data_IF_466455855419
#
_entry.id   IF_466455855419
#
_cell.length_a   1.000
_cell.length_b   1.000
_cell.length_c   1.000
_cell.angle_alpha   90.00
_cell.angle_beta   90.00
_cell.angle_gamma   90.00
#
_symmetry.space_group_name_H-M   'P 1'
#
loop_
_entity.id
_entity.type
_entity.pdbx_description
1 polymer ?
#
# COMPACT_ATOMS: atom_id res chain seq x y z
N UNK A 1 20.39 -9.10 1.34
CA UNK A 1 18.80 -8.23 2.06
C UNK A 1 18.10 -6.83 1.41
N UNK A 2 17.13 -7.75 1.23
CA UNK A 2 16.39 -6.03 0.61
C UNK A 2 16.01 -4.82 1.24
N UNK A 3 16.19 -3.48 0.66
CA UNK A 3 15.90 -2.43 1.04
C UNK A 3 14.36 -1.78 1.02
N UNK A 4 13.48 -1.54 1.62
CA UNK A 4 12.17 -1.20 1.79
C UNK A 4 12.12 0.45 1.63
N UNK A 5 11.72 0.92 1.04
CA UNK A 5 10.64 2.36 1.04
C UNK A 5 9.75 2.28 1.24
N UNK A 6 8.71 3.03 2.51
CA UNK A 6 7.72 3.50 2.97
C UNK A 6 7.50 4.75 2.20
N UNK A 7 6.30 4.96 1.61
CA UNK A 7 6.25 6.19 1.23
C UNK A 7 5.17 6.82 1.95
N UNK A 8 4.88 8.16 2.57
CA UNK A 8 3.87 8.02 3.66
C UNK A 8 3.90 7.66 5.04
N UNK A 9 4.00 7.92 6.27
CA UNK A 9 4.23 7.40 7.42
C UNK A 9 2.52 7.38 8.17
N UNK A 10 1.51 7.71 7.67
CA UNK A 10 0.30 7.67 8.57
C UNK A 10 -0.33 6.28 8.74
N UNK A 11 -1.36 6.12 9.24
CA UNK A 11 -2.01 4.93 10.09
C UNK A 11 -1.50 3.48 9.23
N UNK A 12 -1.78 3.65 8.17
CA UNK A 12 -1.54 2.61 6.84
C UNK A 12 0.01 2.39 7.03
N UNK A 13 1.15 3.19 7.16
CA UNK A 13 2.30 3.38 6.70
C UNK A 13 3.08 3.13 8.16
N UNK A 14 2.41 3.27 9.26
CA UNK A 14 2.92 2.78 10.52
C UNK A 14 2.68 1.12 10.85
N UNK A 15 1.55 0.67 10.45
CA UNK A 15 0.83 -0.69 9.87
C UNK A 15 1.57 -1.74 9.31
N UNK A 16 2.39 -1.07 8.20
CA UNK A 16 3.18 -1.77 7.41
C UNK A 16 4.20 -1.71 7.81
N UNK A 17 5.05 -0.53 8.22
CA UNK A 17 5.55 -0.70 9.12
C UNK A 17 6.15 -1.53 10.40
N UNK A 18 5.57 -1.72 11.08
CA UNK A 18 5.62 -2.56 12.16
C UNK A 18 5.32 -4.28 11.47
N UNK A 19 4.63 -4.65 10.24
CA UNK A 19 4.33 -5.87 10.31
C UNK A 19 5.43 -6.16 9.71
N UNK A 20 6.48 -5.34 8.13
CA UNK A 20 7.64 -5.56 7.86
C UNK A 20 8.42 -5.81 8.97
N UNK A 21 8.38 -4.77 10.13
CA UNK A 21 9.63 -5.20 11.09
C UNK A 21 9.46 -6.62 12.00
N UNK A 22 8.41 -6.86 12.09
CA UNK A 22 8.27 -8.48 12.56
C UNK A 22 8.34 -9.58 11.60
N UNK A 23 8.55 -9.50 10.44
CA UNK A 23 8.38 -10.65 9.35
C UNK A 23 9.49 -10.89 8.56
N UNK A 24 10.38 -10.03 8.28
CA UNK A 24 11.97 -9.72 8.06
C UNK A 24 12.72 -8.94 8.45
N UNK A 25 14.13 -8.81 7.96
CA UNK A 25 15.27 -8.43 8.66
C UNK A 25 15.68 -7.46 7.69
N UNK A 26 14.46 -6.45 6.38
CA UNK A 26 14.90 -5.85 5.33
C UNK A 26 15.14 -4.30 6.32
N UNK A 27 16.25 -3.64 5.67
CA UNK A 27 16.60 -2.49 5.80
C UNK A 27 15.11 -1.16 5.50
N UNK A 28 14.33 -0.97 6.16
CA UNK A 28 13.44 0.07 5.82
C UNK A 28 13.49 1.80 5.83
N UNK A 29 13.33 1.97 4.57
CA UNK A 29 13.44 3.84 5.07
C UNK A 29 12.12 4.51 4.87
N UNK A 30 11.87 5.37 5.34
CA UNK A 30 10.60 5.77 5.41
C UNK A 30 10.58 7.01 4.95
N UNK A 31 9.97 7.59 4.19
CA UNK A 31 9.46 9.12 3.26
C UNK A 31 8.50 9.68 3.83
N UNK A 32 8.93 10.55 4.86
CA UNK A 32 7.45 11.42 5.14
C UNK A 32 8.18 12.93 5.56
N UNK A 33 6.93 14.01 5.69
CA UNK A 33 7.37 15.54 5.99
C UNK A 33 6.93 15.48 7.60
N UNK A 34 6.48 14.72 7.82
CA UNK A 34 6.30 14.27 9.62
C UNK A 34 7.44 14.41 10.39
N UNK A 35 7.20 15.39 11.25
CA UNK A 35 8.57 16.08 12.16
C UNK A 35 7.91 14.60 13.57
N UNK A 36 9.47 14.60 13.99
CA UNK A 36 9.22 13.99 15.81
C UNK A 36 8.42 12.45 15.81
N UNK A 37 8.94 11.80 15.32
CA UNK A 37 8.95 9.92 14.90
C UNK A 37 9.83 9.52 15.89
N UNK A 38 9.41 9.34 17.11
CA UNK A 38 10.34 9.13 18.05
C UNK A 38 10.67 7.07 17.77
N UNK A 39 9.54 6.80 17.65
CA UNK A 39 9.48 5.29 17.62
C UNK A 39 10.44 4.52 16.29
N UNK A 40 10.23 5.52 15.27
CA UNK A 40 11.83 5.14 14.23
C UNK A 40 12.89 5.68 14.47
N UNK A 41 13.31 6.72 15.01
CA UNK A 41 14.60 7.30 15.41
C UNK A 41 15.22 5.96 16.61
N UNK A 42 14.42 5.46 17.49
CA UNK A 42 14.68 4.26 18.56
C UNK A 42 14.73 2.83 17.99
N UNK A 43 14.51 2.59 16.53
CA UNK A 43 14.89 1.34 16.06
C UNK A 43 15.87 1.83 14.63
N UNK A 44 16.53 3.10 14.89
CA UNK A 44 17.97 2.97 13.94
C UNK A 44 17.00 3.36 12.51
N UNK A 45 15.91 3.47 12.31
CA UNK A 45 15.24 3.84 11.29
C UNK A 45 15.54 5.20 10.48
N UNK A 46 16.19 5.11 9.20
CA UNK A 46 16.28 6.37 8.39
C UNK A 46 14.95 6.83 8.17
N UNK A 47 14.57 8.15 8.09
CA UNK A 47 13.80 8.86 8.09
C UNK A 47 14.15 10.33 6.63
N UNK A 48 14.03 10.13 5.99
CA UNK A 48 14.16 10.81 4.99
C UNK A 48 12.78 11.91 4.43
N UNK A 49 13.40 13.23 3.94
CA UNK A 49 12.17 14.34 3.42
C UNK A 49 11.87 14.48 1.77
N UNK A 50 12.77 13.83 1.42
CA UNK A 50 12.90 13.67 -0.23
C UNK A 50 12.95 12.47 -0.77
N UNK A 51 12.53 12.43 -2.15
CA UNK A 51 12.52 10.93 -3.35
C UNK A 51 14.25 10.85 -3.38
N UNK A 52 14.83 11.73 -3.47
CA UNK A 52 16.09 12.27 -3.98
C UNK A 52 17.12 11.25 -2.98
N UNK A 53 16.93 11.64 -1.77
CA UNK A 53 17.61 11.49 -0.46
C UNK A 53 17.19 9.77 -0.20
N UNK A 54 15.67 9.30 -0.63
CA UNK A 54 15.71 8.12 -0.08
C UNK A 54 16.39 7.01 -1.27
N UNK A 55 16.70 7.43 -2.22
CA UNK A 55 17.22 6.83 -3.86
C UNK A 55 18.37 6.62 -3.39
N UNK A 56 19.23 7.47 -2.44
CA UNK A 56 20.70 6.85 -2.47
C UNK A 56 21.29 5.32 -0.99
N UNK A 57 19.74 5.19 -0.62
CA UNK A 57 20.04 4.00 0.03
C UNK A 57 20.06 2.46 -1.13
N UNK A 58 19.39 3.12 -2.00
CA UNK A 58 19.24 2.18 -3.41
C UNK A 58 17.99 0.95 -3.04
N UNK A 59 16.79 1.61 -2.53
CA UNK A 59 15.37 0.56 -2.40
C UNK A 59 15.32 -0.33 -3.59
N UNK A 60 14.85 -1.54 -2.79
CA UNK A 60 14.64 -2.61 -3.94
C UNK A 60 12.73 -2.58 -4.29
N UNK A 61 12.15 -2.15 -3.19
CA UNK A 61 10.64 -2.20 -2.93
C UNK A 61 10.10 -1.17 -2.27
N UNK A 62 9.22 -0.44 -2.62
CA UNK A 62 8.55 0.45 -2.85
C UNK A 62 7.00 0.26 -1.93
N UNK A 63 6.59 0.52 -0.93
CA UNK A 63 5.50 0.54 -0.45
C UNK A 63 4.70 2.35 -0.38
N UNK A 64 3.97 2.46 -1.15
CA UNK A 64 3.08 3.49 -1.63
C UNK A 64 1.88 3.66 -0.73
N UNK A 65 1.87 4.14 0.83
CA UNK A 65 0.77 4.45 1.88
C UNK A 65 0.79 5.80 2.20
N UNK A 66 1.20 6.65 1.23
CA UNK A 66 0.21 8.24 1.17
C UNK A 66 -0.70 8.37 0.78
N UNK A 67 -1.27 9.47 1.09
CA UNK A 67 -2.76 10.20 0.52
C UNK A 67 -3.15 9.51 -1.55
N UNK A 68 -4.59 8.85 -1.35
CA UNK A 68 -4.48 8.36 -2.25
C UNK A 68 -4.59 8.68 -3.83
N UNK A 69 -4.46 9.81 -3.44
CA UNK A 69 -4.63 11.61 -4.87
C UNK A 69 -3.36 11.15 -5.11
N UNK A 70 -2.29 10.63 -4.69
CA UNK A 70 -0.75 10.70 -4.49
C UNK A 70 -0.26 9.43 -5.40
N UNK A 71 -1.25 8.23 -5.34
CA UNK A 71 -0.40 6.83 -5.15
C UNK A 71 0.35 6.40 -6.50
N UNK A 72 -0.92 6.77 -7.98
CA UNK A 72 -0.49 6.50 -8.88
C UNK A 72 0.89 7.48 -9.68
N UNK A 73 0.95 8.56 -9.03
CA UNK A 73 2.18 9.37 -9.23
C UNK A 73 3.78 9.13 -8.63
N UNK A 74 2.90 8.92 -7.33
CA UNK A 74 4.08 8.33 -6.25
C UNK A 74 4.50 6.80 -7.02
N UNK A 75 3.64 6.11 -7.49
CA UNK A 75 4.10 4.66 -7.99
C UNK A 75 4.86 4.88 -9.70
N UNK A 76 4.56 5.63 -10.12
CA UNK A 76 5.52 6.02 -11.32
C UNK A 76 7.12 6.61 -11.04
N UNK A 77 6.96 7.31 -10.15
CA UNK A 77 8.50 7.59 -9.53
C UNK A 77 9.34 6.51 -9.11
N UNK A 78 8.91 5.41 -8.36
CA UNK A 78 9.00 4.50 -8.06
C UNK A 78 9.81 3.35 -8.99
N UNK A 79 8.48 3.12 -9.82
CA UNK A 79 8.80 2.47 -11.13
C UNK A 79 9.79 2.54 -11.72
N UNK A 80 10.02 3.96 -11.84
CA UNK A 80 11.11 4.65 -13.01
C UNK A 80 12.27 4.52 -12.16
N UNK A 81 12.49 4.14 -10.96
CA UNK A 81 13.54 3.93 -10.42
C UNK A 81 14.02 2.16 -10.37
N UNK A 82 12.67 1.19 -10.80
CA UNK A 82 13.43 0.01 -11.08
C UNK A 82 12.28 -0.66 -9.59
N UNK A 83 12.04 0.41 -8.85
CA UNK A 83 11.31 -0.74 -7.61
C UNK A 83 10.20 -1.33 -7.93
N UNK A 84 10.39 -2.66 -7.21
CA UNK A 84 9.27 -3.19 -7.06
C UNK A 84 8.20 -2.60 -6.14
N UNK A 85 6.69 -2.58 -6.45
CA UNK A 85 5.57 -2.20 -5.58
C UNK A 85 4.83 -2.58 -4.90
N UNK A 86 4.99 -2.13 -3.77
CA UNK A 86 3.40 -2.08 -2.86
C UNK A 86 2.44 -1.02 -2.89
N UNK A 87 1.13 -0.56 -3.54
CA UNK A 87 0.34 0.35 -3.25
C UNK A 87 -0.61 -0.05 -2.52
N UNK A 88 -1.31 0.63 -1.62
CA UNK A 88 -2.11 1.02 -0.87
C UNK A 88 -3.34 1.14 -1.80
N UNK A 89 -4.30 0.16 -1.21
CA UNK A 89 -5.99 0.30 -1.73
C UNK A 89 -6.37 2.36 -1.18
N UNK A 90 -7.36 2.43 -2.19
CA UNK A 90 -7.80 2.38 -3.63
C UNK A 90 -6.39 2.81 -4.51
N UNK A 91 -6.26 1.91 -5.79
CA UNK A 91 -5.04 2.13 -6.15
C UNK A 91 -5.15 3.13 -7.05
N UNK A 92 -6.00 4.19 -7.16
CA UNK A 92 -6.25 5.50 -7.16
C UNK A 92 -7.67 6.37 -7.21
N UNK A 93 -7.94 7.50 -6.97
CA UNK A 93 -9.51 8.38 -6.86
C UNK A 93 -9.64 8.41 -8.44
N UNK A 94 -8.75 8.05 -9.31
CA UNK A 94 -9.16 8.15 -10.90
C UNK A 94 -8.24 7.77 -11.83
N UNK A 95 -8.26 6.98 -12.71
CA UNK A 95 -7.98 7.02 -14.24
C UNK A 95 -6.38 7.50 -14.68
N UNK A 96 -6.25 8.38 -14.29
CA UNK A 96 -5.34 9.47 -14.61
C UNK A 96 -3.85 8.77 -14.38
N UNK A 97 -3.27 8.61 -15.25
CA UNK A 97 -1.78 7.96 -15.47
C UNK A 97 -1.88 6.80 -15.16
N UNK A 98 -3.16 5.57 -14.53
CA UNK A 98 -3.12 4.48 -14.37
C UNK A 98 -2.92 3.90 -15.67
N UNK A 99 -2.99 4.02 -16.72
CA UNK A 99 -2.40 3.02 -18.38
C UNK A 99 -0.53 3.64 -18.13
N UNK A 100 -0.47 4.53 -17.95
CA UNK A 100 1.32 5.56 -17.66
C UNK A 100 2.11 4.19 -17.17
N UNK A 101 1.37 3.53 -15.70
CA UNK A 101 2.29 3.27 -14.36
C UNK A 101 2.08 1.78 -14.81
N UNK A 102 0.80 1.07 -15.75
CA UNK A 102 0.60 -0.14 -16.24
C UNK A 102 2.36 -0.73 -17.51
N UNK A 103 2.52 0.10 -17.91
CA UNK A 103 3.53 0.48 -19.32
C UNK A 103 4.82 0.26 -18.79
N UNK A 104 4.92 1.22 -17.84
CA UNK A 104 6.30 1.51 -16.99
C UNK A 104 6.58 -0.07 -16.11
N UNK A 105 5.42 -0.54 -15.29
CA UNK A 105 5.87 -1.81 -14.85
C UNK A 105 5.90 -2.68 -16.05
N UNK A 106 5.35 -3.05 -17.12
CA UNK A 106 5.13 -4.16 -17.85
C UNK A 106 6.54 -4.13 -18.62
N UNK A 107 6.85 -2.95 -19.20
CA UNK A 107 8.42 -2.74 -19.57
C UNK A 107 9.46 -3.13 -18.82
N UNK A 108 9.30 -2.98 -17.39
CA UNK A 108 10.98 -2.93 -16.35
C UNK A 108 10.59 -4.41 -15.89
N UNK A 109 9.28 -5.36 -15.83
CA UNK A 109 9.34 -6.18 -15.51
C UNK A 109 8.80 -6.24 -14.16
N UNK A 110 8.26 -5.16 -13.45
CA UNK A 110 8.35 -5.09 -12.08
C UNK A 110 7.12 -5.72 -11.13
N UNK A 111 7.30 -6.66 -10.27
CA UNK A 111 6.85 -7.29 -9.33
C UNK A 111 5.67 -6.12 -8.52
N UNK A 112 4.25 -6.19 -8.87
CA UNK A 112 3.51 -5.17 -8.13
C UNK A 112 2.18 -5.72 -7.95
N UNK A 113 1.87 -5.23 -6.95
CA UNK A 113 0.49 -6.17 -6.07
C UNK A 113 0.14 -4.81 -4.86
N UNK A 114 -1.25 -4.46 -5.38
CA UNK A 114 -2.25 -3.85 -4.79
C UNK A 114 -2.85 -4.60 -3.01
N UNK A 115 -3.09 -3.46 -2.34
CA UNK A 115 -3.18 -4.12 -1.14
C UNK A 115 -4.88 -4.31 -0.55
N UNK A 116 -5.23 -5.08 -1.30
CA UNK A 116 -7.06 -5.95 -1.75
C UNK A 116 -6.55 -6.78 -0.08
N UNK A 117 -6.04 -6.27 0.75
CA UNK A 117 -6.34 -7.60 2.33
C UNK A 117 -7.40 -8.52 2.61
N UNK A 118 -8.30 -7.61 2.12
CA UNK A 118 -9.66 -8.96 2.35
C UNK A 118 -9.37 -10.25 1.36
N UNK A 119 -9.06 -10.05 -0.05
CA UNK A 119 -8.42 -11.15 -0.56
C UNK A 119 -7.99 -12.45 0.30
N UNK A 120 -7.13 -12.22 1.30
CA UNK A 120 -6.38 -13.55 2.19
C UNK A 120 -7.29 -13.60 3.36
N UNK A 121 -8.76 -13.12 3.63
CA UNK A 121 -9.55 -13.27 4.74
C UNK A 121 -10.12 -14.46 4.77
N UNK A 122 -10.33 -15.71 5.59
CA UNK A 122 -10.34 -17.14 5.80
C UNK A 122 -12.03 -16.85 4.93
N UNK A 123 -13.04 -15.85 5.77
CA UNK A 123 -14.23 -16.22 5.32
C UNK A 123 -14.45 -16.09 3.54
N UNK A 124 -13.50 -14.93 3.28
CA UNK A 124 -13.45 -14.68 1.72
C UNK A 124 -13.01 -15.85 0.93
N UNK A 125 -12.10 -16.00 1.62
CA UNK A 125 -11.03 -17.39 0.86
C UNK A 125 -12.20 -18.52 0.56
N UNK A 126 -12.52 -18.82 1.98
CA UNK A 126 -14.16 -20.02 2.03
C UNK A 126 -14.79 -19.70 0.72
N UNK A 127 -15.77 -18.73 0.66
CA UNK A 127 -16.61 -18.32 0.02
C UNK A 127 -16.45 -18.42 -1.38
N UNK A 128 -15.05 -17.77 -1.48
CA UNK A 128 -14.50 -18.18 -3.22
C UNK A 128 -14.07 -19.72 -3.51
N UNK A 129 -13.84 -20.54 -2.56
CA UNK A 129 -13.97 -21.64 -2.46
C UNK A 129 -15.31 -22.67 -2.61
N UNK A 130 -15.98 -22.29 -2.38
CA UNK A 130 -17.42 -22.54 -2.09
C UNK A 130 -17.94 -22.07 -3.57
N UNK A 131 -17.93 -21.39 -4.74
CA UNK A 131 -18.17 -20.77 -5.43
C UNK A 131 -17.09 -21.57 -6.66
N UNK A 132 -16.22 -21.80 -6.68
CA UNK A 132 -15.18 -22.48 -7.85
C UNK A 132 -15.46 -23.68 -7.44
N UNK A 133 -15.78 -24.46 -6.47
CA UNK A 133 -17.05 -26.02 -6.63
C UNK A 133 -18.18 -25.69 -7.27
N UNK A 134 -18.34 -25.22 -7.51
CA UNK A 134 -19.62 -24.55 -7.81
C UNK A 134 -21.30 -25.74 -6.83
N UNK A 135 -20.29 -25.38 -5.49
CA UNK A 135 -21.71 -26.60 -4.92
C UNK A 135 -22.71 -25.38 -4.50
N UNK A 136 -22.89 -24.58 -4.74
CA UNK A 136 -24.30 -23.43 -4.64
C UNK A 136 -24.98 -23.83 -5.75
N UNK A 137 -24.44 -24.37 -7.30
CA UNK A 137 -25.11 -24.52 -8.60
C UNK A 137 -25.06 -23.03 -9.06
N UNK A 138 -26.02 -22.57 -10.10
CA UNK A 138 -25.60 -21.00 -10.82
C UNK A 138 -26.30 -20.06 -9.30
N UNK A 139 -24.88 -19.49 -9.45
CA UNK A 139 -25.54 -17.95 -8.73
C UNK A 139 -26.14 -16.92 -9.63
N UNK A 140 -27.20 -17.16 -8.82
CA UNK A 140 -28.45 -16.15 -9.86
C UNK A 140 -27.98 -14.47 -8.87
N UNK A 141 -28.05 -13.95 -7.75
CA UNK A 141 -27.57 -12.72 -7.33
C UNK A 141 -26.35 -13.24 -5.88
N UNK A 142 -25.96 -11.81 -5.89
CA UNK A 142 -25.24 -11.88 -4.25
C UNK A 142 -25.33 -10.17 -3.90
N UNK A 143 -25.60 -10.09 -2.75
CA UNK A 143 -25.72 -8.92 -1.90
C UNK A 143 -24.64 -8.87 -1.11
N UNK A 144 -23.90 -7.99 -0.60
CA UNK A 144 -22.56 -7.72 0.22
C UNK A 144 -23.27 -6.46 0.90
N UNK A 145 -23.41 -6.47 2.01
CA UNK A 145 -23.35 -5.37 2.55
C UNK A 145 -21.86 -5.13 3.62
N UNK A 146 -21.34 -4.15 3.65
CA UNK A 146 -19.98 -3.46 4.70
C UNK A 146 -20.78 -2.13 4.92
N UNK A 147 -20.90 -2.03 5.94
CA UNK A 147 -20.38 -0.40 6.83
C UNK A 147 -20.03 -0.34 8.01
N UNK A 148 -19.99 1.01 8.10
CA UNK A 148 -18.74 1.79 9.31
C UNK A 148 -19.30 2.68 9.94
N UNK A 149 -19.37 3.21 10.80
CA UNK A 149 -19.47 4.32 11.18
C UNK A 149 -18.52 5.67 11.31
N UNK A 150 -18.77 6.30 10.81
CA UNK A 150 -17.16 7.27 10.21
C UNK A 150 -16.84 7.95 11.20
N UNK A 151 -17.45 8.49 11.98
CA UNK A 151 -17.10 9.37 13.30
C UNK A 151 -16.06 8.63 14.18
N UNK A 152 -17.06 6.83 14.43
CA UNK A 152 -16.12 6.34 15.09
C UNK A 152 -14.20 5.71 14.31
N UNK A 153 -14.03 5.90 13.11
CA UNK A 153 -13.25 5.58 12.22
C UNK A 153 -12.49 7.16 12.00
N UNK A 154 -12.91 8.16 12.21
CA UNK A 154 -12.19 9.60 12.19
C UNK A 154 -12.86 10.61 12.57
N UNK A 155 -12.55 10.44 13.84
CA UNK A 155 -13.71 11.51 14.68
C UNK A 155 -12.89 13.42 14.77
N UNK A 156 -11.93 12.92 13.93
CA UNK A 156 -11.28 14.59 13.58
C UNK A 156 -11.71 14.89 12.56
N UNK A 157 -12.10 13.87 11.29
CA UNK A 157 -11.91 14.67 10.03
C UNK A 157 -13.57 14.87 9.59
N UNK A 158 -13.79 16.13 9.11
CA UNK A 158 -15.47 16.86 8.88
C UNK A 158 -15.42 15.68 7.28
N UNK A 159 -15.84 14.86 7.14
CA UNK A 159 -16.34 14.12 6.16
C UNK A 159 -17.66 14.53 5.04
N UNK A 160 -17.72 16.02 5.43
CA UNK A 160 -19.03 16.53 4.65
C UNK A 160 -18.13 17.84 3.17
N UNK A 161 -16.67 17.95 3.52
CA UNK A 161 -15.88 18.24 2.45
C UNK A 161 -15.03 17.53 1.89
#
# INVERSE_FOLDING_TARGET
MHTILIVGYGSIGKRHFKNISKISDAKIIVLTKQKNLPELQKNGIHVVNSLKEALLHKPDIGFVTNETSLHVDTAIKLANNGMNLFLEKPLSHSMKNVNKLQKIIKKKKLITQIGCHMRFHPCIRKIKNILEKNSLGRILSVDIESSSYLPDWHPYEDYRF
#
